data_IF_385375760378
#
_entry.id   IF_385375760378
#
_cell.length_a   1.000
_cell.length_b   1.000
_cell.length_c   1.000
_cell.angle_alpha   90.00
_cell.angle_beta   90.00
_cell.angle_gamma   90.00
#
_symmetry.space_group_name_H-M   'P 1'
#
loop_
_entity.id
_entity.type
_entity.pdbx_description
1 polymer ?
#
# COMPACT_ATOMS: atom_id res chain seq x y z
N UNK A 1 -7.20 -8.67 -34.34
CA UNK A 1 -6.91 -7.34 -33.57
C UNK A 1 -6.19 -8.05 -32.42
N UNK A 2 -5.28 -7.37 -31.87
CA UNK A 2 -4.67 -7.59 -30.56
C UNK A 2 -4.51 -6.60 -29.91
N UNK A 3 -4.35 -6.75 -28.72
CA UNK A 3 -4.92 -5.72 -27.30
C UNK A 3 -3.91 -6.29 -26.29
N UNK A 4 -3.34 -5.26 -26.34
CA UNK A 4 -2.49 -5.10 -25.08
C UNK A 4 -2.86 -4.32 -24.40
N UNK A 5 -2.37 -4.78 -22.74
CA UNK A 5 -2.97 -4.07 -20.93
C UNK A 5 -1.85 -3.96 -20.66
N UNK A 6 -1.33 -3.25 -19.92
CA UNK A 6 -0.62 -2.42 -19.26
C UNK A 6 -1.18 -1.60 -17.72
N UNK A 7 -0.18 -1.79 -16.52
CA UNK A 7 -0.34 -2.05 -15.52
C UNK A 7 0.63 -1.42 -14.87
N UNK A 8 0.92 0.21 -14.32
CA UNK A 8 1.84 0.83 -14.12
C UNK A 8 1.71 1.12 -13.01
N UNK A 9 2.67 0.73 -12.02
CA UNK A 9 2.67 0.91 -10.21
C UNK A 9 3.47 1.64 -9.84
N UNK A 10 3.71 2.64 -8.74
CA UNK A 10 4.79 3.19 -7.78
C UNK A 10 3.93 4.08 -6.73
N UNK A 11 4.87 3.55 -6.01
CA UNK A 11 5.01 4.68 -4.49
C UNK A 11 4.70 6.29 -4.64
N UNK A 12 5.56 6.32 -5.77
CA UNK A 12 5.38 7.76 -6.45
C UNK A 12 4.75 8.11 -7.85
N UNK A 13 3.58 9.24 -7.62
CA UNK A 13 2.72 9.75 -8.98
C UNK A 13 3.18 10.00 -9.99
N UNK A 14 4.25 10.33 -9.76
CA UNK A 14 5.02 11.27 -10.63
C UNK A 14 6.15 10.18 -11.71
N UNK A 15 6.35 9.13 -11.35
CA UNK A 15 7.35 8.32 -11.75
C UNK A 15 6.01 6.82 -12.81
N UNK A 16 5.08 7.19 -12.35
CA UNK A 16 3.69 6.44 -12.92
C UNK A 16 3.54 7.26 -13.91
N UNK A 17 3.08 8.82 -14.07
CA UNK A 17 3.07 9.57 -15.11
C UNK A 17 3.83 9.65 -16.46
N UNK A 18 4.98 9.48 -15.48
CA UNK A 18 6.05 9.15 -16.96
C UNK A 18 6.11 8.09 -17.15
N UNK A 19 5.75 6.64 -16.55
CA UNK A 19 5.71 5.54 -17.81
C UNK A 19 4.62 5.51 -18.23
N UNK A 20 3.74 6.41 -17.77
CA UNK A 20 2.12 6.29 -18.88
C UNK A 20 2.81 6.85 -19.93
N UNK A 21 3.56 8.06 -19.66
CA UNK A 21 4.43 8.90 -21.09
C UNK A 21 4.62 8.33 -22.04
N UNK A 22 5.78 7.24 -21.36
CA UNK A 22 6.51 6.77 -22.03
C UNK A 22 5.63 5.75 -23.29
N UNK A 23 5.01 4.63 -22.61
CA UNK A 23 4.57 4.31 -23.22
C UNK A 23 3.16 4.73 -24.10
N UNK A 24 2.61 5.71 -24.01
CA UNK A 24 1.78 6.48 -25.06
C UNK A 24 2.89 6.75 -26.24
N UNK A 25 3.91 7.47 -26.23
CA UNK A 25 4.50 8.03 -26.94
C UNK A 25 5.51 6.66 -27.78
N UNK A 26 5.74 5.77 -27.18
CA UNK A 26 5.96 4.77 -28.24
C UNK A 26 4.50 4.22 -28.99
N UNK A 27 3.53 3.79 -28.04
CA UNK A 27 2.33 3.49 -28.81
C UNK A 27 1.81 4.48 -30.04
N UNK A 28 2.17 5.61 -30.15
CA UNK A 28 2.22 6.84 -31.40
C UNK A 28 3.32 6.15 -32.27
N UNK A 29 4.30 5.91 -32.03
CA UNK A 29 5.09 5.72 -32.82
C UNK A 29 5.06 4.47 -33.57
N UNK A 30 3.92 3.48 -33.11
CA UNK A 30 3.74 2.05 -33.95
C UNK A 30 1.81 2.73 -34.25
N UNK A 31 1.45 3.48 -34.53
CA UNK A 31 0.01 4.01 -34.70
C UNK A 31 -0.91 3.07 -33.81
N UNK A 32 -0.31 2.89 -32.53
CA UNK A 32 -1.40 2.20 -31.73
C UNK A 32 -2.03 2.85 -30.70
N UNK A 33 -3.96 2.66 -31.20
CA UNK A 33 -4.83 3.22 -30.26
C UNK A 33 -4.68 3.05 -28.78
N UNK A 34 -4.59 3.89 -28.08
CA UNK A 34 -4.16 4.07 -26.41
C UNK A 34 -5.34 4.53 -25.97
N UNK A 35 -5.65 3.93 -24.80
CA UNK A 35 -6.86 4.04 -24.19
C UNK A 35 -6.67 3.93 -22.52
N UNK A 36 -6.42 5.57 -21.76
CA UNK A 36 -6.02 5.29 -21.00
C UNK A 36 -7.25 5.00 -19.77
N UNK A 37 -6.98 3.99 -18.47
CA UNK A 37 -8.17 4.09 -17.70
C UNK A 37 -7.74 4.61 -16.24
N UNK A 38 -8.54 4.30 -15.06
CA UNK A 38 -8.05 5.06 -14.19
C UNK A 38 -6.97 4.59 -13.47
N UNK A 39 -6.23 6.27 -13.09
CA UNK A 39 -4.95 6.04 -12.39
C UNK A 39 -5.06 5.55 -10.74
N UNK A 40 -4.18 4.93 -10.25
CA UNK A 40 -4.09 3.84 -9.22
C UNK A 40 -3.19 5.01 -8.17
N UNK A 41 -3.79 5.99 -7.26
CA UNK A 41 -2.27 6.65 -6.57
C UNK A 41 -1.57 5.41 -5.73
N UNK A 42 -0.35 6.30 -5.77
CA UNK A 42 1.21 5.74 -4.84
C UNK A 42 0.90 6.60 -3.73
N UNK A 43 1.55 5.29 -2.76
CA UNK A 43 1.56 5.87 -1.49
C UNK A 43 2.80 6.14 -0.98
N UNK A 44 3.21 6.94 -0.78
CA UNK A 44 4.58 7.56 -0.66
C UNK A 44 5.31 7.36 0.89
N UNK A 45 6.24 6.67 0.51
CA UNK A 45 6.65 6.70 2.22
C UNK A 45 7.04 8.10 2.69
N UNK A 46 6.81 7.56 3.88
CA UNK A 46 6.83 9.12 4.88
C UNK A 46 7.76 8.90 5.97
N UNK A 47 9.23 8.84 5.98
CA UNK A 47 10.30 8.97 6.80
C UNK A 47 9.92 9.52 8.34
N UNK A 48 8.97 10.38 8.67
CA UNK A 48 8.28 11.03 9.79
C UNK A 48 7.20 10.82 10.56
N UNK A 49 6.75 9.50 10.07
CA UNK A 49 5.29 9.11 10.59
C UNK A 49 5.28 8.53 12.20
N UNK A 50 4.62 9.38 12.54
CA UNK A 50 4.08 9.04 13.93
C UNK A 50 3.34 7.54 14.26
N UNK A 51 2.56 7.66 13.73
CA UNK A 51 1.86 6.61 13.39
C UNK A 51 2.64 4.56 13.20
N UNK A 52 3.83 4.91 12.30
CA UNK A 52 4.51 3.94 12.21
C UNK A 52 5.57 3.98 13.59
N UNK A 53 6.31 4.92 14.02
CA UNK A 53 7.47 4.89 15.07
C UNK A 53 5.87 4.08 16.69
N UNK A 54 4.79 4.92 16.56
CA UNK A 54 4.19 4.13 17.60
C UNK A 54 3.98 2.74 17.31
N UNK A 55 3.29 2.69 16.11
CA UNK A 55 3.02 0.69 15.41
C UNK A 55 4.74 0.33 15.75
N UNK A 56 5.81 0.50 15.78
CA UNK A 56 7.07 -0.25 15.70
C UNK A 56 6.84 -0.45 17.25
N UNK A 57 7.19 0.54 18.28
CA UNK A 57 6.92 0.36 19.49
C UNK A 57 6.53 -0.71 20.18
N UNK A 58 5.28 -0.26 19.85
CA UNK A 58 4.13 -0.97 20.19
C UNK A 58 4.35 -2.69 20.07
N UNK A 59 4.22 -3.26 18.43
CA UNK A 59 4.84 -4.59 18.12
C UNK A 59 6.03 -4.81 19.08
N UNK A 60 6.76 -4.43 19.43
CA UNK A 60 7.89 -5.01 19.79
C UNK A 60 7.29 -5.28 21.93
N UNK A 61 6.75 -4.61 21.88
CA UNK A 61 6.42 -4.45 23.86
C UNK A 61 5.34 -5.56 23.57
N UNK A 62 4.65 -5.55 22.79
CA UNK A 62 2.98 -6.35 22.97
C UNK A 62 3.80 -8.08 22.16
N UNK A 63 4.72 -7.71 21.31
CA UNK A 63 4.54 -9.37 20.60
C UNK A 63 5.94 -9.53 20.50
N UNK A 64 7.13 -8.70 21.29
CA UNK A 64 8.46 -9.14 20.91
C UNK A 64 8.70 -9.37 19.90
N UNK A 65 8.29 -8.44 18.89
CA UNK A 65 8.20 -8.63 17.34
C UNK A 65 9.43 -7.28 16.94
N UNK A 66 10.68 -7.28 16.30
CA UNK A 66 11.37 -6.46 15.78
C UNK A 66 11.11 -6.13 13.99
N UNK A 67 9.78 -5.32 13.75
CA UNK A 67 9.34 -5.05 12.05
C UNK A 67 10.33 -4.52 11.25
N UNK A 68 10.80 -4.77 10.45
CA UNK A 68 11.33 -5.00 9.26
C UNK A 68 10.33 -3.62 7.89
N UNK A 69 10.80 -2.85 7.63
CA UNK A 69 10.68 -1.96 6.92
C UNK A 69 10.85 -2.25 5.84
N UNK A 70 9.91 -2.21 4.57
CA UNK A 70 10.08 -2.35 3.19
C UNK A 70 9.32 -1.76 2.81
N UNK A 71 9.77 -1.02 1.60
CA UNK A 71 9.53 -0.05 0.67
C UNK A 71 8.75 -1.29 -0.74
N UNK A 72 7.84 -1.01 -1.18
CA UNK A 72 6.55 -1.97 -1.81
C UNK A 72 6.00 -0.99 -3.29
N UNK A 73 5.81 -1.74 -4.18
CA UNK A 73 5.20 -0.96 -5.36
C UNK A 73 3.86 -1.30 -5.81
N UNK A 74 3.52 -2.14 -4.65
CA UNK A 74 2.25 -2.87 -4.65
C UNK A 74 0.98 -1.68 -4.62
N UNK A 75 -0.13 -1.54 -5.17
CA UNK A 75 -1.20 -0.74 -4.76
C UNK A 75 -2.10 -1.29 -3.74
N UNK A 76 -2.20 -0.26 -2.93
CA UNK A 76 -2.87 -0.94 -1.50
C UNK A 76 -4.15 0.85 -1.52
N UNK A 77 -5.52 0.12 -0.96
CA UNK A 77 -6.38 1.16 -0.71
C UNK A 77 -5.74 2.01 0.08
N UNK A 78 -5.10 2.43 0.97
CA UNK A 78 -4.43 3.48 1.30
C UNK A 78 -3.43 4.41 0.24
N UNK A 79 -3.73 3.81 -0.41
CA UNK A 79 -3.15 5.08 -1.72
C UNK A 79 -4.35 6.16 -1.85
N UNK A 80 -5.39 5.66 -1.87
CA UNK A 80 -6.48 6.01 -2.39
C UNK A 80 -6.95 7.89 -0.87
N UNK A 81 -6.40 7.14 0.11
CA UNK A 81 -6.51 8.21 1.52
C UNK A 81 -5.76 9.36 1.08
N UNK A 82 -4.39 8.45 0.41
CA UNK A 82 -3.25 9.15 0.34
C UNK A 82 -3.58 10.24 -0.97
N UNK A 83 -3.80 10.09 -1.96
CA UNK A 83 -4.74 10.48 -3.27
C UNK A 83 -5.08 11.79 -2.89
N UNK A 84 -5.88 11.29 -1.59
CA UNK A 84 -7.08 12.51 -1.57
C UNK A 84 -6.62 13.77 -0.24
N UNK A 85 -5.35 13.46 0.66
CA UNK A 85 -5.16 13.53 1.80
C UNK A 85 -4.11 13.32 2.16
N UNK A 86 -2.94 13.84 1.29
CA UNK A 86 -1.24 13.78 1.29
C UNK A 86 -0.31 14.04 2.31
N UNK A 87 -1.17 14.72 3.46
CA UNK A 87 -0.82 15.07 4.42
C UNK A 87 -0.89 14.06 5.57
N UNK A 88 -1.88 13.14 5.38
CA UNK A 88 -2.73 11.79 6.15
C UNK A 88 -1.49 11.52 6.38
N UNK A 89 -0.87 10.68 7.88
CA UNK A 89 -0.13 9.88 8.40
C UNK A 89 -0.94 8.69 8.20
N UNK A 90 -0.53 7.86 7.36
CA UNK A 90 -1.23 5.97 7.29
C UNK A 90 -0.30 5.22 7.48
N UNK A 91 -0.29 4.10 8.45
CA UNK A 91 -0.08 2.76 8.33
C UNK A 91 -1.22 1.85 7.94
N UNK A 92 -0.84 0.92 7.28
CA UNK A 92 -1.06 -0.69 7.05
C UNK A 92 -0.80 -1.23 7.95
N UNK A 93 -1.61 -2.64 8.77
CA UNK A 93 -1.23 -3.39 9.32
C UNK A 93 -2.56 -4.56 9.51
N UNK A 94 -2.35 -5.92 9.31
CA UNK A 94 -3.20 -6.79 9.46
C UNK A 94 -3.08 -8.17 10.27
N UNK A 95 -3.87 -8.90 9.87
CA UNK A 95 -3.53 -10.52 10.49
C UNK A 95 -2.94 -11.87 9.29
N UNK A 96 -2.22 -12.23 9.96
CA UNK A 96 -1.03 -13.19 9.10
C UNK A 96 -2.44 -13.92 8.29
N UNK A 97 -1.82 -14.16 7.03
CA UNK A 97 -2.41 -14.63 5.79
C UNK A 97 -1.19 -15.18 4.53
N UNK A 98 -2.06 -15.98 3.91
CA UNK A 98 -1.00 -16.34 2.27
C UNK A 98 -1.89 -16.75 1.30
N UNK A 99 -1.51 -16.55 -0.05
CA UNK A 99 -2.22 -17.17 -1.10
C UNK A 99 -2.99 -15.89 -1.73
N UNK A 100 -2.71 -14.99 -1.04
CA UNK A 100 -3.53 -13.34 -1.53
C UNK A 100 -3.61 -13.73 -3.14
N UNK A 101 -4.59 -13.61 -3.92
CA UNK A 101 -5.41 -13.64 -5.36
C UNK A 101 -4.90 -15.15 -5.81
N UNK A 102 -4.77 -16.17 -4.99
CA UNK A 102 -5.12 -17.20 -5.26
C UNK A 102 -6.09 -18.54 -5.46
N UNK A 103 -6.53 -19.09 -5.50
CA UNK A 103 -7.67 -20.83 -5.13
C UNK A 103 -7.81 -20.76 -3.57
N UNK A 104 -6.36 -20.80 -3.30
CA UNK A 104 -5.46 -21.11 -2.08
C UNK A 104 -5.01 -20.28 -0.84
N UNK A 105 -6.09 -18.88 -0.83
CA UNK A 105 -6.63 -17.93 -0.45
C UNK A 105 -6.39 -18.51 1.12
N UNK A 106 -5.88 -17.92 2.21
CA UNK A 106 -6.36 -18.05 3.54
C UNK A 106 -6.08 -17.41 4.36
N UNK A 107 -6.68 -16.87 5.98
CA UNK A 107 -6.75 -16.09 6.94
C UNK A 107 -6.25 -16.62 8.45
N UNK A 108 -5.73 -16.64 8.89
CA UNK A 108 -5.50 -17.16 9.98
C UNK A 108 -6.40 -16.69 11.41
N UNK A 109 -7.61 -17.21 11.67
CA UNK A 109 -8.05 -16.61 12.80
C UNK A 109 -7.71 -16.30 14.06
N UNK A 110 -6.79 -16.84 14.50
CA UNK A 110 -5.98 -16.61 15.88
C UNK A 110 -5.45 -15.31 15.39
N UNK A 111 -4.78 -15.19 14.51
CA UNK A 111 -3.91 -13.30 14.43
C UNK A 111 -4.81 -12.39 14.32
N UNK A 112 -5.65 -12.59 13.65
CA UNK A 112 -7.23 -12.06 13.20
C UNK A 112 -7.71 -11.38 14.67
N UNK A 113 -7.58 -12.56 15.96
CA UNK A 113 -8.02 -12.05 16.83
C UNK A 113 -7.32 -11.25 17.94
N UNK A 114 -5.89 -11.29 17.71
CA UNK A 114 -4.45 -11.18 18.21
C UNK A 114 -4.31 -9.66 17.82
N UNK A 115 -4.78 -9.56 16.21
CA UNK A 115 -4.49 -7.90 15.59
C UNK A 115 -5.45 -7.09 16.57
N UNK A 116 -7.03 -7.59 16.23
CA UNK A 116 -8.00 -7.00 16.74
C UNK A 116 -8.04 -5.88 18.06
N UNK A 117 -7.15 -7.32 19.22
CA UNK A 117 -6.79 -6.82 20.44
C UNK A 117 -5.88 -5.97 20.60
N UNK A 118 -4.66 -6.26 19.54
CA UNK A 118 -3.46 -5.13 19.16
C UNK A 118 -4.29 -3.76 18.64
N UNK A 119 -5.31 -3.71 18.06
CA UNK A 119 -5.51 -2.28 17.17
C UNK A 119 -6.52 -1.74 18.23
N UNK A 120 -7.09 -2.20 19.27
CA UNK A 120 -7.69 -1.70 20.37
C UNK A 120 -6.57 -0.69 21.49
N UNK A 121 -5.36 -1.75 21.87
CA UNK A 121 -4.24 -0.76 22.45
C UNK A 121 -3.64 0.15 21.75
N UNK A 122 -3.75 0.16 20.29
CA UNK A 122 -2.89 1.12 19.54
C UNK A 122 -3.75 2.26 19.44
N UNK A 123 -5.06 2.35 19.35
CA UNK A 123 -6.20 3.40 19.73
C UNK A 123 -6.14 4.22 20.58
N UNK A 124 -6.19 3.34 21.58
CA UNK A 124 -5.44 3.66 23.17
C UNK A 124 -4.74 4.46 23.52
N UNK A 125 -3.43 3.68 22.84
CA UNK A 125 -1.71 4.58 22.89
C UNK A 125 -2.40 5.78 21.80
N UNK A 126 -2.49 6.08 21.21
CA UNK A 126 -2.63 7.35 20.29
C UNK A 126 -3.88 8.38 21.03
N UNK A 127 -4.83 8.29 22.01
CA UNK A 127 -5.16 9.27 22.66
C UNK A 127 -4.64 9.49 23.88
N UNK A 128 -3.14 9.14 24.45
CA UNK A 128 -2.54 9.94 25.23
C UNK A 128 -1.70 10.72 24.71
N UNK A 129 -0.95 10.78 23.71
CA UNK A 129 -0.22 11.32 23.22
C UNK A 129 -1.04 13.15 22.72
#
# INVERSE_FOLDING_TARGET
EIRVWTFNRSGDDSRQDAMAEEIMSLADVFDYKVTQGAKFFGWKFNPDSKMRELHTKLMKEVFDIDLKMEATHGGLETGVFFGKEPEMDIICFGPKGSGAHTPEEYLDLESFKEMFDYLCKFLAALTKE
#
